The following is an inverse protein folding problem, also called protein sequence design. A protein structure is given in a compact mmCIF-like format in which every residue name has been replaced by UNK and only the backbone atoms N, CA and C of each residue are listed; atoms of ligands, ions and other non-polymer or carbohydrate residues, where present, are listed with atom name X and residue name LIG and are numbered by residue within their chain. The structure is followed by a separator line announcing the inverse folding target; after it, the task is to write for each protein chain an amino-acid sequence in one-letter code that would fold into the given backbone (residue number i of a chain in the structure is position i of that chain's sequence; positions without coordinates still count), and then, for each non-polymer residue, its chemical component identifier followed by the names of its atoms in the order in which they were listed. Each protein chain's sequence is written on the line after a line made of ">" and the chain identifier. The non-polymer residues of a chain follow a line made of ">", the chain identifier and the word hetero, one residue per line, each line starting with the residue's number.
data_IF_794461000226
#
_entry.id   IF_794461000226
#
_cell.length_a   1.000
_cell.length_b   1.000
_cell.length_c   1.000
_cell.angle_alpha   90.00
_cell.angle_beta   90.00
_cell.angle_gamma   90.00
#
_symmetry.space_group_name_H-M   'P 1'
#
loop_
_entity.id
_entity.type
_entity.pdbx_description
1 polymer ?
#
# COMPACT_ATOMS: atom_id res chain seq x y z
N UNK A 1 11.54 -1.86 4.38
CA UNK A 1 10.66 -0.77 3.66
C UNK A 1 10.50 0.14 4.24
N UNK A 2 10.64 1.99 3.76
CA UNK A 2 10.43 2.63 4.25
C UNK A 2 9.46 3.34 3.33
N UNK A 3 8.08 4.08 4.18
CA UNK A 3 7.14 4.71 3.67
C UNK A 3 7.17 6.00 4.40
N UNK A 4 6.64 6.91 3.86
CA UNK A 4 6.48 8.36 4.19
C UNK A 4 4.90 8.73 3.63
N UNK A 5 4.44 9.85 4.82
CA UNK A 5 3.33 9.73 4.60
C UNK A 5 3.01 11.42 5.53
N UNK A 6 2.23 12.10 4.72
CA UNK A 6 2.02 13.42 5.14
C UNK A 6 1.07 13.74 5.88
N UNK A 7 0.92 14.23 7.19
CA UNK A 7 -0.26 14.53 7.30
C UNK A 7 -0.88 16.48 7.62
N UNK A 8 -2.01 16.63 7.44
CA UNK A 8 -2.29 17.85 7.23
C UNK A 8 -3.32 18.80 8.16
N UNK A 9 -2.96 19.80 8.61
CA UNK A 9 -3.72 20.52 9.49
C UNK A 9 -5.40 20.45 9.39
N UNK A 10 -5.68 20.19 8.56
CA UNK A 10 -7.18 20.23 8.33
C UNK A 10 -7.49 19.41 7.30
N UNK A 11 -8.87 18.60 7.12
CA UNK A 11 -9.71 17.42 5.68
C UNK A 11 -9.66 18.57 4.36
N UNK A 12 -8.89 19.75 4.66
CA UNK A 12 -9.08 20.11 3.22
C UNK A 12 -7.00 20.24 2.64
N UNK A 13 -6.34 19.43 3.49
CA UNK A 13 -5.37 19.27 2.88
C UNK A 13 -4.61 20.19 2.26
N UNK A 14 -4.89 21.67 2.99
CA UNK A 14 -3.99 22.69 2.27
C UNK A 14 -2.61 22.92 2.63
N UNK A 15 -2.58 22.60 4.41
CA UNK A 15 -1.07 22.77 4.95
C UNK A 15 -0.70 21.65 5.48
N UNK A 16 0.40 20.75 5.50
CA UNK A 16 0.68 19.87 6.45
C UNK A 16 1.06 20.13 7.26
N UNK A 17 0.84 19.44 8.62
CA UNK A 17 1.21 20.03 10.18
C UNK A 17 2.44 18.42 10.21
N UNK A 18 2.45 17.87 9.78
CA UNK A 18 3.42 16.81 10.05
C UNK A 18 4.14 15.62 9.41
N UNK A 19 5.06 15.28 8.88
CA UNK A 19 5.03 14.29 7.98
C UNK A 19 5.89 13.29 9.05
N UNK A 20 4.96 11.98 8.87
CA UNK A 20 5.54 10.54 9.86
C UNK A 20 6.16 9.65 8.60
N UNK A 21 6.98 8.51 9.56
CA UNK A 21 7.70 7.85 8.42
C UNK A 21 7.25 6.47 9.25
N UNK A 22 7.55 5.91 8.27
CA UNK A 22 7.81 3.73 8.79
C UNK A 22 8.69 3.25 8.25
N UNK A 23 9.33 3.00 8.99
CA UNK A 23 10.42 1.88 8.60
C UNK A 23 10.74 0.69 9.11
N UNK A 24 10.72 0.72 10.03
CA UNK A 24 10.68 -0.02 11.25
C UNK A 24 9.52 -1.37 10.95
N UNK A 25 9.12 -1.50 10.07
CA UNK A 25 8.55 -3.16 10.14
C UNK A 25 8.39 -4.26 9.20
N UNK A 26 7.36 -5.05 9.02
CA UNK A 26 7.43 -5.70 8.18
C UNK A 26 6.09 -6.40 7.87
N UNK A 27 5.27 -7.00 6.89
CA UNK A 27 4.22 -7.32 6.24
C UNK A 27 3.98 -8.62 7.09
N UNK A 28 3.32 -9.24 7.96
CA UNK A 28 3.20 -10.66 8.51
C UNK A 28 2.41 -11.15 7.02
N UNK A 29 2.71 -13.12 7.01
CA UNK A 29 2.23 -13.28 6.26
C UNK A 29 0.58 -13.28 5.94
N UNK A 30 -0.20 -13.10 7.12
CA UNK A 30 -1.65 -12.37 7.23
C UNK A 30 -1.92 -11.29 6.12
N UNK A 31 -1.42 -10.22 6.23
CA UNK A 31 -1.23 -9.03 5.66
C UNK A 31 -1.02 -9.18 4.45
N UNK A 32 0.02 -10.53 4.05
CA UNK A 32 0.24 -10.15 2.10
C UNK A 32 -0.75 -11.31 1.71
N UNK A 33 -1.27 -12.43 2.32
CA UNK A 33 -2.93 -13.06 1.74
C UNK A 33 -3.75 -12.03 2.14
N UNK A 34 -3.87 -11.19 2.58
CA UNK A 34 -5.37 -10.57 2.41
C UNK A 34 -5.11 -9.38 1.19
N UNK A 35 -3.76 -8.97 1.36
CA UNK A 35 -3.68 -8.06 0.09
C UNK A 35 -3.64 -8.76 -1.49
N UNK A 36 -3.40 -10.24 -1.47
CA UNK A 36 -3.06 -11.05 -2.74
C UNK A 36 -4.74 -11.25 -3.01
N UNK A 37 -5.95 -11.16 -1.75
CA UNK A 37 -7.28 -12.13 -2.27
C UNK A 37 -7.75 -10.15 -2.66
N UNK A 38 -7.05 -9.47 -2.41
CA UNK A 38 -8.14 -7.76 -2.99
C UNK A 38 -7.76 -7.60 -4.25
N UNK A 39 -6.51 -8.36 -4.49
CA UNK A 39 -6.14 -7.84 -6.62
C UNK A 39 -6.60 -9.26 -7.10
N UNK A 40 -6.08 -8.87 -8.74
CA UNK A 40 -6.50 -9.95 -9.83
C UNK A 40 -4.87 -10.25 -10.01
N UNK A 41 -4.28 -11.84 -9.24
CA UNK A 41 -2.91 -11.63 -9.64
C UNK A 41 -2.77 -12.19 -10.80
N UNK A 42 -3.77 -12.29 -11.87
CA UNK A 42 -3.20 -12.65 -13.08
C UNK A 42 -3.01 -11.31 -13.71
N UNK A 43 -3.31 -9.97 -13.13
CA UNK A 43 -2.42 -9.19 -13.44
C UNK A 43 -1.12 -8.76 -13.58
N UNK A 44 -0.19 -9.69 -12.71
CA UNK A 44 0.77 -9.70 -12.04
C UNK A 44 1.69 -10.80 -13.08
N UNK A 45 1.40 -11.54 -13.94
CA UNK A 45 1.90 -12.39 -14.30
C UNK A 45 3.30 -12.27 -14.87
N UNK A 46 3.50 -11.09 -15.22
CA UNK A 46 4.85 -10.58 -15.99
C UNK A 46 5.34 -9.61 -15.20
N UNK A 47 4.93 -9.37 -13.42
CA UNK A 47 5.59 -8.60 -12.52
C UNK A 47 5.05 -7.15 -12.63
N UNK A 48 4.55 -6.48 -11.20
CA UNK A 48 3.85 -5.14 -11.23
C UNK A 48 4.76 -4.40 -12.35
N UNK A 49 6.13 -4.38 -12.72
CA UNK A 49 6.06 -3.25 -13.55
C UNK A 49 6.05 -3.71 -15.30
N UNK A 50 5.69 -4.80 -15.36
CA UNK A 50 5.22 -5.31 -17.08
C UNK A 50 3.83 -4.46 -17.15
N UNK A 51 3.05 -4.49 -15.87
CA UNK A 51 1.85 -3.39 -16.63
C UNK A 51 1.95 -1.95 -17.36
N UNK A 52 0.24 -1.97 -18.40
CA UNK A 52 0.60 -0.53 -18.56
C UNK A 52 0.47 0.28 -17.77
N UNK A 53 0.63 1.52 -18.10
CA UNK A 53 0.30 2.44 -16.96
C UNK A 53 -1.37 2.47 -17.04
N UNK A 54 -2.07 2.71 -17.96
CA UNK A 54 -3.50 2.01 -17.86
C UNK A 54 -3.65 1.09 -16.69
N UNK A 55 -3.24 0.01 -16.99
CA UNK A 55 -3.39 -1.26 -15.81
C UNK A 55 -2.70 -1.34 -14.67
N UNK A 56 -2.14 -0.12 -14.88
CA UNK A 56 -1.35 0.39 -12.95
C UNK A 56 -2.92 1.04 -12.66
N UNK A 57 -3.44 2.29 -13.33
CA UNK A 57 -3.98 3.41 -13.30
C UNK A 57 -5.62 2.44 -12.81
N UNK A 58 -6.02 1.58 -13.57
CA UNK A 58 -6.83 0.68 -13.07
C UNK A 58 -6.89 -0.36 -11.78
N UNK A 59 -5.71 -1.03 -11.95
CA UNK A 59 -5.40 -1.51 -10.32
C UNK A 59 -5.60 -0.55 -9.20
N UNK A 60 -5.29 0.79 -9.45
CA UNK A 60 -4.95 1.63 -8.31
C UNK A 60 -6.68 1.79 -7.78
N UNK A 61 -7.17 2.23 -9.06
CA UNK A 61 -9.08 2.99 -8.43
C UNK A 61 -9.36 1.14 -8.05
N UNK A 62 -9.04 -0.11 -8.46
CA UNK A 62 -9.78 -1.46 -8.31
C UNK A 62 -9.61 -1.32 -6.60
N UNK A 63 -8.46 -1.26 -6.06
CA UNK A 63 -7.71 -0.90 -5.01
C UNK A 63 -8.57 -0.49 -3.97
N UNK A 64 -8.61 1.01 -4.77
CA UNK A 64 -8.85 2.09 -3.64
C UNK A 64 -10.12 2.06 -2.93
N UNK A 65 -11.18 1.70 -4.39
CA UNK A 65 -12.54 1.36 -4.61
C UNK A 65 -13.03 -0.29 -3.75
N UNK A 66 -12.29 -1.08 -3.83
CA UNK A 66 -12.79 -2.36 -2.91
C UNK A 66 -11.88 -2.71 -1.85
N UNK A 67 -10.72 -1.67 -1.38
CA UNK A 67 -10.04 -2.52 -0.43
C UNK A 67 -9.64 -1.02 0.26
N UNK A 68 -9.98 -0.20 0.28
CA UNK A 68 -9.86 1.40 0.79
C UNK A 68 -10.05 1.12 2.82
N UNK A 69 -11.24 0.63 2.76
CA UNK A 69 -11.09 0.30 4.73
C UNK A 69 -10.17 -0.46 4.80
N UNK A 70 -10.05 -1.36 4.18
CA UNK A 70 -8.85 -2.50 5.09
C UNK A 70 -7.13 -2.05 4.63
N UNK A 71 -7.22 -1.08 3.46
CA UNK A 71 -5.97 -0.29 3.58
C UNK A 71 -5.47 0.82 4.38
N UNK A 72 -6.77 1.59 4.70
CA UNK A 72 -6.70 2.69 5.53
C UNK A 72 -6.48 2.37 7.32
N UNK A 73 -7.20 0.81 7.53
CA UNK A 73 -6.87 0.61 8.88
C UNK A 73 -5.50 0.33 8.66
N UNK A 74 -4.52 -0.74 7.81
CA UNK A 74 -3.12 -0.89 7.96
C UNK A 74 -2.91 0.30 7.91
N UNK A 75 -2.80 1.46 7.21
CA UNK A 75 -2.24 2.40 7.26
C UNK A 75 -1.81 3.32 9.10
N UNK A 76 -3.28 2.90 9.17
CA UNK A 76 -3.26 3.57 10.41
C UNK A 76 -2.04 2.90 11.34
N UNK A 77 -2.39 1.74 11.50
CA UNK A 77 -1.18 0.50 12.51
C UNK A 77 0.63 0.67 11.72
N UNK A 78 0.39 1.01 10.34
CA UNK A 78 1.72 1.03 10.31
C UNK A 78 2.89 2.58 10.87
N UNK A 79 1.77 3.38 10.46
CA UNK A 79 1.99 4.85 11.17
C UNK A 79 1.44 5.30 12.26
N UNK A 80 1.52 3.95 12.88
CA UNK A 80 0.52 3.97 14.54
C UNK A 80 -0.15 5.43 14.51
N UNK A 81 -1.18 6.20 13.55
CA UNK A 81 -1.92 7.11 13.44
C UNK A 81 -3.34 6.92 14.44
N UNK A 82 -3.68 8.24 15.06
CA UNK A 82 -5.07 8.61 15.70
C UNK A 82 -5.97 8.59 14.28
N UNK A 83 -7.32 8.08 14.97
CA UNK A 83 -8.29 8.36 14.08
C UNK A 83 -8.88 9.96 13.10
N UNK A 84 -8.49 10.57 14.32
CA UNK A 84 -8.79 12.18 13.60
C UNK A 84 -7.51 12.49 12.63
N UNK A 85 -6.18 11.82 12.97
CA UNK A 85 -5.31 12.32 12.05
C UNK A 85 -5.12 10.97 10.63
N UNK A 86 -5.63 9.96 11.05
CA UNK A 86 -5.85 9.26 9.10
C UNK A 86 -7.02 9.93 8.39
N UNK A 87 -7.91 10.79 8.96
CA UNK A 87 -8.89 11.69 8.68
C UNK A 87 -8.39 13.06 7.52
N UNK A 88 -6.99 13.13 8.10
CA UNK A 88 -6.31 14.17 7.14
C UNK A 88 -5.27 13.94 6.61
N UNK A 89 -5.68 13.01 5.74
CA UNK A 89 -4.33 12.60 5.10
C UNK A 89 -4.96 12.86 2.85
N UNK A 90 -4.66 13.03 2.72
CA UNK A 90 -4.83 12.95 1.29
C UNK A 90 -5.20 11.72 0.29
N UNK A 91 -5.87 12.13 -0.29
CA UNK A 91 -6.94 10.12 -1.24
C UNK A 91 -5.14 9.80 -1.81
N UNK A 92 -4.56 10.96 -2.51
CA UNK A 92 -3.67 11.01 -3.42
C UNK A 92 -2.62 9.75 -2.96
N UNK A 93 -1.83 10.35 -1.75
CA UNK A 93 -0.94 9.53 -0.75
C UNK A 93 -1.53 8.26 -0.01
N UNK A 94 -2.82 8.47 0.08
CA UNK A 94 -3.14 6.72 0.58
C UNK A 94 -2.92 6.00 -0.65
N UNK A 95 -3.20 6.52 -1.70
CA UNK A 95 -3.45 5.32 -2.53
C UNK A 95 -1.77 5.12 -3.13
N UNK A 96 -0.90 6.31 -3.19
CA UNK A 96 0.46 5.66 -2.93
C UNK A 96 1.17 4.73 -2.28
N UNK A 97 0.88 4.86 -1.24
CA UNK A 97 0.76 3.53 0.11
C UNK A 97 0.25 2.37 -0.13
N UNK A 98 -0.96 2.62 -0.29
CA UNK A 98 -1.22 1.40 -1.03
C UNK A 98 -0.44 0.49 -2.18
N UNK A 99 0.29 1.14 -3.00
CA UNK A 99 0.44 0.47 -4.53
C UNK A 99 1.98 0.32 -3.71
N UNK A 100 2.73 1.02 -2.91
CA UNK A 100 3.84 0.31 -2.26
C UNK A 100 3.54 -0.72 -1.81
N UNK A 101 2.51 -0.88 -0.57
CA UNK A 101 2.18 -1.97 0.14
C UNK A 101 1.87 -3.35 -0.68
N UNK A 102 1.16 -3.04 -1.69
CA UNK A 102 1.28 -4.34 -2.54
C UNK A 102 2.22 -4.78 -3.39
N UNK A 103 2.88 -3.50 -3.97
CA UNK A 103 4.39 -4.16 -4.41
C UNK A 103 5.41 -5.17 -3.80
N UNK A 104 5.55 -4.52 -1.93
CA UNK A 104 6.18 -4.66 -1.33
C UNK A 104 5.71 -6.10 -0.81
N UNK A 105 4.48 -6.56 -0.55
CA UNK A 105 3.91 -7.77 -0.12
C UNK A 105 4.21 -8.53 -1.75
N UNK A 106 3.90 -8.19 -2.84
CA UNK A 106 4.17 -9.10 -3.94
C UNK A 106 5.55 -9.52 -4.30
N UNK A 107 6.51 -8.82 -3.42
CA UNK A 107 7.93 -8.65 -4.12
C UNK A 107 8.11 -9.80 -2.81
N UNK A 108 8.09 -9.59 -1.80
CA UNK A 108 7.79 -11.03 -0.61
C UNK A 108 7.53 -11.93 -0.81
N UNK A 109 6.83 -12.11 -1.60
CA UNK A 109 6.17 -13.82 -1.36
C UNK A 109 6.80 -14.06 -2.80
N UNK A 110 7.10 -13.46 -3.64
CA UNK A 110 8.11 -13.80 -4.84
C UNK A 110 9.68 -14.25 -4.80
N UNK A 111 10.03 -13.33 -3.93
CA UNK A 111 11.33 -13.74 -2.95
C UNK A 111 11.30 -14.82 -2.22
N UNK A 112 10.26 -15.42 -1.93
CA UNK A 112 10.48 -16.34 -0.59
C UNK A 112 10.23 -17.77 -1.65
N UNK A 113 9.56 -17.59 -2.93
CA UNK A 113 9.46 -18.65 -3.47
C UNK A 113 10.45 -18.81 -4.88
N UNK A 114 10.99 -17.66 -5.23
CA UNK A 114 11.92 -17.84 -6.34
C UNK A 114 13.12 -18.22 -5.70
N UNK A 115 13.54 -17.82 -4.14
CA UNK A 115 14.94 -17.78 -3.62
C UNK A 115 14.95 -19.83 -3.37
N UNK A 116 13.97 -20.57 -3.41
CA UNK A 116 13.82 -21.82 -2.96
C UNK A 116 13.98 -22.44 -4.89
N UNK A 117 13.61 -21.85 -6.04
CA UNK A 117 13.59 -21.82 -7.33
C UNK A 117 15.47 -22.04 -7.57
N UNK A 118 16.13 -21.58 -7.33
CA UNK A 118 17.38 -21.18 -7.72
C UNK A 118 18.44 -22.16 -7.06
N UNK A 119 18.03 -22.92 -6.22
CA UNK A 119 18.35 -23.71 -6.26
C UNK A 119 18.48 -25.34 -6.69
#
# INVERSE_FOLDING_TARGET
>A
MELKLDIYKTRLCREVEKTVTANDFELSTGVCEDVMNLINIDMFEGGFQSLSDESKQELMIDLVKNGYPYFLDLIIEIFELSGDEAKRIKVADVAKVVMDVVKYSFTQLTSALGGKRKN
#
